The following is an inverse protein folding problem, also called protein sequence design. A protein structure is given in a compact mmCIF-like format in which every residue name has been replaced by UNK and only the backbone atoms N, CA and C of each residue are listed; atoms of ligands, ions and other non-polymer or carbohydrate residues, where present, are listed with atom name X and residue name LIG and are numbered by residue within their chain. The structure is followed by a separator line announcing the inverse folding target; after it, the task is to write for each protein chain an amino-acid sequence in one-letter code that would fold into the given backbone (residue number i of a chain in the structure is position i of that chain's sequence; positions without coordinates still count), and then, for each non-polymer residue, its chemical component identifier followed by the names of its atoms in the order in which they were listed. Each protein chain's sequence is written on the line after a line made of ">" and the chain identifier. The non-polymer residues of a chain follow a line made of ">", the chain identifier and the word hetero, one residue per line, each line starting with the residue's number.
data_IF_161096936683
#
_entry.id   IF_161096936683
#
_cell.length_a   1.000
_cell.length_b   1.000
_cell.length_c   1.000
_cell.angle_alpha   90.00
_cell.angle_beta   90.00
_cell.angle_gamma   90.00
#
_symmetry.space_group_name_H-M   'P 1'
#
loop_
_entity.id
_entity.type
_entity.pdbx_description
1 polymer ?
#
# COMPACT_ATOMS: atom_id res chain seq x y z
N UNK A 1 -3.39 -24.76 16.69
CA UNK A 1 -2.41 -23.92 16.59
C UNK A 1 -1.09 -25.33 15.78
N UNK A 2 -0.13 -24.57 15.02
CA UNK A 2 0.71 -25.36 14.27
C UNK A 2 1.80 -26.15 15.51
N UNK A 3 2.25 -26.86 15.06
CA UNK A 3 3.51 -27.26 15.97
C UNK A 3 4.48 -26.48 16.36
N UNK A 4 4.66 -25.67 15.65
CA UNK A 4 5.53 -24.15 15.52
C UNK A 4 5.42 -23.25 16.32
N UNK A 5 4.59 -22.70 16.81
CA UNK A 5 3.98 -21.85 16.96
C UNK A 5 3.73 -21.58 18.92
N UNK A 6 4.67 -20.85 19.53
CA UNK A 6 4.23 -20.27 20.76
C UNK A 6 3.00 -19.34 21.21
N UNK A 7 1.80 -19.78 22.38
CA UNK A 7 1.01 -18.87 22.75
C UNK A 7 1.56 -17.45 23.51
N UNK A 8 1.48 -16.59 23.03
CA UNK A 8 1.99 -15.37 24.03
C UNK A 8 0.97 -15.04 24.93
N UNK A 9 -0.56 -15.28 24.95
CA UNK A 9 -1.19 -14.90 25.73
C UNK A 9 -1.98 -16.05 26.16
N UNK A 10 -1.60 -16.87 27.06
CA UNK A 10 -2.37 -18.30 27.08
C UNK A 10 -3.59 -18.20 28.15
N UNK A 11 -3.71 -17.06 29.01
CA UNK A 11 -5.34 -17.06 29.51
C UNK A 11 -5.99 -16.40 29.21
N UNK A 12 -5.76 -15.66 27.89
CA UNK A 12 -6.92 -14.81 26.57
C UNK A 12 -7.36 -15.92 26.47
N UNK A 13 -6.66 -16.88 25.75
CA UNK A 13 -6.62 -18.09 24.97
C UNK A 13 -7.84 -19.53 25.56
N UNK A 14 -7.37 -19.18 26.40
CA UNK A 14 -8.38 -20.60 27.35
C UNK A 14 -9.71 -19.87 27.72
N UNK A 15 -9.61 -18.70 28.47
CA UNK A 15 -10.43 -18.38 28.52
C UNK A 15 -11.92 -18.31 27.31
N UNK A 16 -11.48 -17.65 26.40
CA UNK A 16 -12.20 -17.81 24.89
C UNK A 16 -12.30 -19.04 24.88
N UNK A 17 -11.64 -19.71 24.51
CA UNK A 17 -11.92 -21.13 24.20
C UNK A 17 -13.18 -21.99 25.15
N UNK A 18 -12.50 -21.95 26.42
CA UNK A 18 -14.05 -22.24 27.60
C UNK A 18 -15.12 -21.54 27.29
N UNK A 19 -15.42 -19.89 26.77
CA UNK A 19 -16.52 -19.29 26.32
C UNK A 19 -17.07 -19.91 25.27
N UNK A 20 -16.10 -20.13 24.17
CA UNK A 20 -16.77 -20.75 23.19
C UNK A 20 -17.52 -22.07 22.97
N UNK A 21 -16.92 -22.91 24.21
CA UNK A 21 -17.07 -24.41 23.77
C UNK A 21 -18.55 -24.03 24.96
N UNK A 22 -18.85 -23.64 25.57
CA UNK A 22 -20.18 -22.86 26.60
C UNK A 22 -20.92 -22.33 25.78
N UNK A 23 -20.58 -21.74 24.47
CA UNK A 23 -21.73 -21.15 23.65
C UNK A 23 -21.64 -21.80 22.70
N UNK A 24 -21.80 -23.45 22.82
CA UNK A 24 -21.81 -24.35 21.34
C UNK A 24 -21.16 -24.30 20.27
N UNK A 25 -20.23 -23.73 20.47
CA UNK A 25 -19.21 -23.47 19.39
C UNK A 25 -19.64 -22.29 18.35
N UNK A 26 -20.67 -21.64 18.72
CA UNK A 26 -21.21 -20.51 17.84
C UNK A 26 -20.18 -19.11 17.38
N UNK A 27 -19.55 -19.34 15.93
CA UNK A 27 -18.87 -18.44 15.46
C UNK A 27 -19.11 -16.69 15.21
N UNK A 28 -20.57 -16.54 15.04
CA UNK A 28 -20.93 -15.39 15.08
C UNK A 28 -20.79 -14.80 16.62
N UNK A 29 -20.94 -15.20 17.95
CA UNK A 29 -20.84 -15.25 19.14
C UNK A 29 -19.38 -14.83 18.88
N UNK A 30 -18.39 -16.06 18.83
CA UNK A 30 -16.70 -15.25 19.38
C UNK A 30 -16.66 -13.94 18.56
N UNK A 31 -16.70 -13.78 16.69
CA UNK A 31 -16.57 -12.96 16.44
C UNK A 31 -17.10 -11.51 16.92
N UNK A 32 -18.31 -11.78 17.46
CA UNK A 32 -18.92 -10.37 17.88
C UNK A 32 -18.34 -9.96 19.73
N UNK A 33 -17.86 -11.45 20.32
CA UNK A 33 -17.08 -11.18 21.40
C UNK A 33 -15.92 -10.29 21.22
N UNK A 34 -14.69 -10.85 20.37
CA UNK A 34 -13.85 -10.14 20.06
C UNK A 34 -13.84 -8.71 19.67
N UNK A 35 -14.69 -8.58 18.42
CA UNK A 35 -15.07 -7.32 18.08
C UNK A 35 -15.87 -6.26 18.98
N UNK A 36 -16.07 -6.93 19.78
CA UNK A 36 -16.39 -5.66 21.09
C UNK A 36 -15.46 -5.20 21.78
N UNK A 37 -13.98 -5.82 22.44
CA UNK A 37 -13.14 -5.78 23.22
C UNK A 37 -13.04 -4.30 22.64
N UNK A 38 -12.51 -4.27 24.05
CA UNK A 38 -11.79 -2.09 24.00
C UNK A 38 -10.25 -2.57 23.28
N UNK A 39 -9.57 -4.03 22.97
CA UNK A 39 -8.43 -4.02 22.43
C UNK A 39 -8.72 -4.03 20.85
N UNK A 40 -9.41 -4.45 20.35
CA UNK A 40 -10.09 -4.72 18.98
C UNK A 40 -10.80 -2.96 18.20
N UNK A 41 -11.38 -2.63 18.98
CA UNK A 41 -11.73 -0.95 18.90
C UNK A 41 -10.52 -0.15 18.73
N UNK A 42 -9.58 -0.25 19.23
CA UNK A 42 -8.30 0.70 19.77
C UNK A 42 -8.09 1.52 18.36
N UNK A 43 -8.03 2.53 18.48
CA UNK A 43 -6.85 3.52 17.35
C UNK A 43 -5.73 3.09 17.47
N UNK A 44 -5.37 2.79 16.13
CA UNK A 44 -3.61 2.40 16.13
C UNK A 44 -2.47 2.97 17.18
N UNK A 45 -1.73 2.46 17.58
CA UNK A 45 -0.87 3.50 18.05
C UNK A 45 0.38 2.57 18.03
N UNK A 46 1.76 3.20 17.70
CA UNK A 46 2.66 2.74 17.23
C UNK A 46 3.57 2.37 18.61
N UNK A 47 2.84 3.18 19.52
CA UNK A 47 4.10 3.44 21.42
C UNK A 47 3.49 2.62 22.00
N UNK A 48 2.24 1.60 21.80
CA UNK A 48 1.81 0.40 22.71
C UNK A 48 2.57 -0.62 22.80
N UNK A 49 2.79 -1.36 23.80
CA UNK A 49 3.31 -2.76 23.88
C UNK A 49 2.56 -4.01 23.04
N UNK A 50 3.06 -4.80 22.87
CA UNK A 50 2.40 -6.47 22.29
C UNK A 50 1.62 -6.39 21.23
N UNK A 51 0.85 -6.81 21.44
CA UNK A 51 -0.60 -7.32 20.09
C UNK A 51 -0.99 -5.68 19.93
N UNK A 52 -1.25 -4.86 20.67
CA UNK A 52 -1.81 -3.28 20.87
C UNK A 52 -1.34 -2.20 19.82
N UNK A 53 0.39 -2.98 19.60
CA UNK A 53 1.38 -1.89 18.43
C UNK A 53 0.77 -2.33 16.94
N UNK A 54 0.91 -1.02 16.85
CA UNK A 54 0.41 -0.38 15.08
C UNK A 54 1.90 -0.45 14.36
N UNK A 55 2.29 -1.53 13.69
CA UNK A 55 3.38 -1.56 13.48
C UNK A 55 2.74 -1.62 11.43
N UNK A 56 3.63 -0.52 10.76
CA UNK A 56 3.64 -0.76 9.25
C UNK A 56 4.18 -1.98 8.83
N UNK A 57 3.11 -2.58 8.02
CA UNK A 57 3.28 -3.50 7.51
C UNK A 57 3.43 -3.49 6.39
N UNK A 58 4.53 -4.27 5.60
CA UNK A 58 4.65 -4.13 3.92
C UNK A 58 3.48 -4.87 2.85
N UNK A 59 3.03 -4.25 2.37
CA UNK A 59 2.15 -4.75 1.36
C UNK A 59 1.98 -5.92 0.33
N UNK A 60 1.14 -6.69 -0.23
CA UNK A 60 1.88 -7.53 -0.66
C UNK A 60 1.98 -7.10 -2.15
N UNK A 61 2.91 -7.65 -3.32
CA UNK A 61 3.52 -7.42 -4.37
C UNK A 61 1.70 -7.04 -5.07
N UNK A 62 0.81 -7.77 -5.10
CA UNK A 62 -0.61 -7.64 -5.66
C UNK A 62 -1.10 -6.63 -5.59
N UNK A 63 -1.22 -6.00 -4.52
CA UNK A 63 -1.45 -5.31 -3.46
C UNK A 63 -1.01 -3.87 -4.00
N UNK A 64 0.33 -3.47 -4.01
CA UNK A 64 1.23 -2.63 -4.44
C UNK A 64 0.97 -2.37 -5.89
N UNK A 65 0.57 -3.48 -6.92
CA UNK A 65 0.63 -2.94 -7.86
C UNK A 65 -0.95 -2.57 -8.45
N UNK A 66 -2.10 -3.01 -7.60
CA UNK A 66 -3.48 -2.73 -7.24
C UNK A 66 -3.14 -1.30 -7.50
N UNK A 67 -2.44 -0.51 -5.72
CA UNK A 67 -2.22 0.77 -5.54
C UNK A 67 -1.75 1.59 -6.72
N UNK A 68 -0.62 1.46 -7.22
CA UNK A 68 -0.02 1.60 -8.66
C UNK A 68 -1.28 1.83 -10.03
N UNK A 69 -1.51 1.19 -10.33
CA UNK A 69 -2.76 1.10 -11.26
C UNK A 69 -4.00 1.92 -10.93
N UNK A 70 -4.24 1.89 -9.83
CA UNK A 70 -5.57 3.17 -9.34
C UNK A 70 -4.54 4.47 -9.25
N UNK A 71 -3.65 4.78 -8.58
CA UNK A 71 -3.07 6.15 -8.78
C UNK A 71 -2.88 6.43 -9.69
N UNK A 72 -2.01 5.78 -10.87
CA UNK A 72 -1.90 6.27 -12.20
C UNK A 72 -2.81 6.45 -13.62
N UNK A 73 -4.09 6.04 -12.74
CA UNK A 73 -5.40 5.31 -13.47
C UNK A 73 -5.42 4.38 -14.72
N UNK A 74 -4.33 3.60 -14.44
CA UNK A 74 -4.10 2.55 -15.53
C UNK A 74 -4.56 1.32 -15.34
N UNK A 75 -5.39 0.74 -16.21
CA UNK A 75 -5.65 -0.62 -16.09
C UNK A 75 -4.31 -1.40 -16.10
N UNK A 76 -3.66 -1.55 -16.25
CA UNK A 76 -2.20 -2.53 -16.60
C UNK A 76 -0.85 -1.83 -16.42
N UNK A 77 0.22 -1.91 -16.26
CA UNK A 77 1.72 -1.34 -15.97
C UNK A 77 2.15 -1.87 -17.45
N UNK A 78 2.58 -0.85 -18.55
CA UNK A 78 3.36 -2.12 -19.94
C UNK A 78 4.62 -2.15 -19.89
N UNK A 79 4.39 -3.23 -18.07
CA UNK A 79 5.89 -4.14 -17.96
C UNK A 79 6.06 -5.00 -19.15
N UNK A 80 6.85 -4.88 -19.59
CA UNK A 80 7.60 -6.36 -20.83
C UNK A 80 8.05 -7.45 -19.67
N UNK A 81 7.66 -8.57 -19.98
CA UNK A 81 8.22 -9.84 -19.25
C UNK A 81 9.30 -10.17 -19.83
N UNK A 82 10.56 -10.64 -19.05
CA UNK A 82 11.71 -10.60 -19.37
C UNK A 82 11.84 -11.90 -20.42
N UNK A 83 12.84 -11.59 -20.94
CA UNK A 83 13.23 -12.65 -22.26
C UNK A 83 13.23 -14.30 -21.41
N UNK A 84 11.81 -14.62 -21.55
CA UNK A 84 11.99 -16.21 -21.24
C UNK A 84 10.62 -17.00 -22.25
N UNK A 85 11.32 -18.47 -22.62
CA UNK A 85 10.15 -19.22 -23.43
C UNK A 85 8.85 -18.93 -22.98
N UNK A 86 7.53 -18.03 -23.31
CA UNK A 86 6.43 -18.34 -22.99
C UNK A 86 5.72 -19.89 -23.56
N UNK A 87 5.33 -20.69 -22.43
CA UNK A 87 4.20 -21.81 -22.45
C UNK A 87 3.26 -20.99 -23.43
N UNK A 88 2.60 -21.88 -23.78
CA UNK A 88 1.29 -21.32 -24.62
C UNK A 88 -0.04 -21.24 -23.72
N UNK A 89 0.40 -21.62 -22.54
CA UNK A 89 -0.50 -21.76 -21.61
C UNK A 89 -0.66 -20.86 -20.44
N UNK A 90 0.46 -19.85 -20.58
CA UNK A 90 0.85 -18.42 -20.16
C UNK A 90 -0.12 -17.50 -20.82
N UNK A 91 -0.83 -17.72 -21.95
CA UNK A 91 -1.06 -16.90 -22.85
C UNK A 91 -2.40 -16.48 -22.51
N UNK A 92 -2.84 -17.19 -21.97
CA UNK A 92 -4.30 -16.88 -21.15
C UNK A 92 -4.49 -16.01 -19.43
N UNK A 93 -3.07 -15.74 -18.65
CA UNK A 93 -3.00 -14.77 -17.95
C UNK A 93 -3.58 -13.14 -18.61
N UNK A 94 -4.73 -12.61 -18.17
CA UNK A 94 -4.77 -11.12 -18.66
C UNK A 94 -3.89 -10.10 -18.31
N UNK A 95 -2.72 -10.34 -17.43
CA UNK A 95 -2.04 -9.14 -17.13
C UNK A 95 -0.67 -9.69 -17.20
N UNK A 96 0.46 -9.38 -18.03
CA UNK A 96 1.09 -9.51 -18.58
C UNK A 96 2.61 -8.31 -17.38
N UNK A 97 1.96 -7.88 -17.31
CA UNK A 97 2.64 -6.59 -16.22
C UNK A 97 2.47 -6.64 -14.83
N UNK A 98 1.62 -7.36 -14.18
CA UNK A 98 1.28 -8.01 -12.96
C UNK A 98 2.18 -9.51 -12.80
N UNK A 99 2.50 -10.04 -13.61
CA UNK A 99 3.40 -11.11 -13.40
C UNK A 99 4.98 -10.52 -13.06
N UNK A 100 5.44 -9.59 -14.46
CA UNK A 100 6.44 -9.07 -14.23
C UNK A 100 6.53 -8.17 -12.81
N UNK A 101 5.57 -7.42 -12.18
CA UNK A 101 5.80 -6.85 -11.26
C UNK A 101 5.85 -7.86 -9.95
N UNK A 102 4.96 -9.23 -9.99
CA UNK A 102 5.31 -10.17 -8.85
C UNK A 102 6.57 -10.65 -8.80
N UNK A 103 6.76 -10.97 -9.87
CA UNK A 103 8.72 -11.24 -9.68
C UNK A 103 9.51 -10.47 -8.78
N UNK A 104 9.47 -8.98 -9.01
CA UNK A 104 10.13 -8.40 -8.66
C UNK A 104 9.68 -7.71 -6.78
N UNK A 105 8.60 -7.78 -6.90
CA UNK A 105 8.53 -7.17 -5.27
C UNK A 105 7.41 -8.74 -4.99
N UNK A 106 7.65 -9.85 -5.16
CA UNK A 106 6.98 -11.03 -4.63
C UNK A 106 7.90 -11.29 -3.50
N UNK A 107 7.22 -11.68 -2.31
CA UNK A 107 7.74 -12.45 -1.33
C UNK A 107 7.01 -13.68 -0.89
N UNK A 108 7.95 -14.30 -0.19
CA UNK A 108 7.64 -16.03 0.31
C UNK A 108 6.70 -15.40 1.63
N UNK A 109 5.24 -15.92 1.78
CA UNK A 109 4.24 -15.71 2.70
C UNK A 109 4.80 -16.06 3.73
N UNK A 110 5.42 -17.20 4.05
CA UNK A 110 6.32 -17.62 5.51
C UNK A 110 7.10 -17.20 6.08
N UNK A 111 8.30 -15.87 5.47
CA UNK A 111 8.78 -15.08 5.63
C UNK A 111 8.82 -14.52 6.90
N UNK A 112 9.22 -14.22 8.23
CA UNK A 112 8.71 -13.44 9.33
C UNK A 112 8.77 -12.15 8.86
N UNK A 113 7.68 -11.40 9.43
CA UNK A 113 7.52 -9.54 8.69
C UNK A 113 8.84 -8.84 9.15
N UNK A 114 9.45 -9.48 10.32
CA UNK A 114 10.79 -8.25 10.46
C UNK A 114 11.98 -8.42 9.51
N UNK A 115 11.82 -9.56 9.11
CA UNK A 115 12.80 -10.11 7.60
C UNK A 115 12.26 -9.31 5.98
N UNK A 116 10.84 -9.02 6.19
CA UNK A 116 10.99 -8.30 4.74
C UNK A 116 10.82 -7.04 4.87
N UNK A 117 11.90 -6.77 4.32
CA UNK A 117 12.59 -4.99 4.09
C UNK A 117 13.01 -4.91 2.53
N UNK A 118 12.08 -3.88 2.07
CA UNK A 118 12.35 -3.85 0.91
C UNK A 118 13.64 -4.16 0.19
N UNK A 119 13.70 -4.30 -0.93
CA UNK A 119 15.14 -4.82 -1.24
C UNK A 119 15.60 -3.49 -2.02
N UNK A 120 16.80 -3.80 -2.79
CA UNK A 120 17.75 -2.29 -3.42
C UNK A 120 17.07 -2.48 -4.80
N UNK A 121 16.38 -3.78 -5.69
CA UNK A 121 16.34 -3.91 -6.88
C UNK A 121 14.65 -3.26 -6.71
N UNK A 122 13.80 -3.81 -5.87
CA UNK A 122 12.55 -2.87 -5.87
C UNK A 122 12.76 -1.24 -5.71
N UNK A 123 13.44 -0.64 -5.15
CA UNK A 123 13.60 0.87 -5.04
C UNK A 123 14.38 1.05 -6.18
N UNK A 124 15.04 0.50 -6.92
CA UNK A 124 15.67 0.97 -8.90
C UNK A 124 14.79 0.83 -9.58
N UNK A 125 14.07 -0.37 -9.05
CA UNK A 125 12.86 -0.41 -9.78
C UNK A 125 12.04 0.87 -10.31
N UNK A 126 11.92 1.49 -9.12
CA UNK A 126 10.52 2.12 -9.07
C UNK A 126 11.18 4.01 -9.26
N UNK A 127 12.48 3.77 -8.94
CA UNK A 127 13.12 5.34 -9.00
C UNK A 127 13.16 5.46 -10.59
N UNK A 128 13.78 4.70 -11.20
CA UNK A 128 14.83 3.95 -12.70
C UNK A 128 13.65 3.82 -13.23
N UNK A 129 12.18 4.03 -13.16
CA UNK A 129 11.40 3.15 -14.02
C UNK A 129 10.69 4.53 -14.74
N UNK A 130 11.35 4.39 -16.10
CA UNK A 130 10.69 5.65 -17.37
C UNK A 130 9.73 5.32 -17.56
N UNK A 131 8.83 3.99 -17.66
CA UNK A 131 7.57 3.89 -17.56
C UNK A 131 6.65 4.43 -16.62
N UNK A 132 6.78 4.05 -15.41
CA UNK A 132 6.62 5.10 -14.43
C UNK A 132 6.18 6.67 -14.77
N UNK A 133 7.59 7.04 -15.21
CA UNK A 133 7.61 8.82 -15.17
C UNK A 133 7.42 8.82 -16.39
N UNK A 134 6.78 7.85 -17.53
CA UNK A 134 5.92 8.42 -18.54
C UNK A 134 4.49 7.95 -18.39
N UNK A 135 4.24 7.50 -17.75
CA UNK A 135 3.08 7.05 -17.55
C UNK A 135 2.17 8.78 -16.33
N UNK A 136 3.40 8.83 -14.89
CA UNK A 136 3.19 10.30 -14.82
C UNK A 136 3.19 11.56 -15.74
N UNK A 137 3.66 11.54 -16.72
CA UNK A 137 4.02 12.87 -17.60
C UNK A 137 2.83 12.87 -18.71
N UNK A 138 2.09 11.60 -18.94
CA UNK A 138 1.52 11.62 -20.21
C UNK A 138 -0.27 11.83 -20.26
N UNK A 139 -0.33 13.24 -20.61
CA UNK A 139 -1.31 13.92 -20.38
C UNK A 139 -2.70 12.90 -20.92
N UNK A 140 -3.40 11.79 -19.91
CA UNK A 140 -4.64 11.73 -20.41
C UNK A 140 -5.75 11.84 -19.61
N UNK A 141 -6.79 11.79 -19.05
CA UNK A 141 -8.16 12.11 -19.03
C UNK A 141 -8.50 11.29 -17.74
N UNK A 142 -7.72 9.93 -17.66
CA UNK A 142 -7.63 9.07 -16.94
C UNK A 142 -6.32 9.22 -15.53
N UNK A 143 -5.36 9.68 -16.15
CA UNK A 143 -4.58 10.33 -14.79
C UNK A 143 -4.96 10.70 -14.17
N UNK A 144 -4.76 11.04 -13.13
CA UNK A 144 -5.00 12.26 -11.66
C UNK A 144 -5.00 13.04 -11.20
N UNK A 145 -3.39 13.47 -11.98
CA UNK A 145 -3.12 14.75 -11.93
C UNK A 145 -3.72 15.68 -12.98
N UNK A 146 -4.24 15.18 -14.13
CA UNK A 146 -5.43 15.82 -15.13
C UNK A 146 -6.61 16.21 -14.79
N UNK A 147 -7.15 15.11 -13.77
CA UNK A 147 -8.11 15.05 -12.63
C UNK A 147 -8.13 16.12 -11.80
N UNK A 148 -7.43 16.09 -10.55
CA UNK A 148 -7.23 16.99 -9.89
C UNK A 148 -7.36 18.34 -10.38
N UNK A 149 -6.14 18.81 -10.83
CA UNK A 149 -6.24 20.07 -11.58
C UNK A 149 -7.20 20.69 -12.29
N UNK A 150 -8.33 19.94 -13.05
CA UNK A 150 -9.33 20.25 -13.62
C UNK A 150 -10.66 20.37 -12.43
N UNK A 151 -11.10 19.69 -11.48
CA UNK A 151 -12.12 19.79 -10.51
C UNK A 151 -11.62 20.67 -9.17
N UNK A 152 -10.49 20.94 -8.98
CA UNK A 152 -9.74 21.44 -7.33
C UNK A 152 -9.22 22.80 -7.67
N UNK A 153 -9.93 24.10 -6.90
CA UNK A 153 -9.45 25.21 -7.54
C UNK A 153 -8.51 25.75 -6.55
N UNK A 154 -8.54 24.91 -5.16
CA UNK A 154 -7.07 25.84 -4.49
C UNK A 154 -6.08 24.87 -4.50
N UNK A 155 -4.66 25.26 -4.70
CA UNK A 155 -3.50 24.31 -4.88
C UNK A 155 -3.61 23.86 -3.86
N UNK A 156 -3.60 23.96 -2.14
CA UNK A 156 -3.87 22.99 -1.19
C UNK A 156 -4.76 22.12 -1.42
N UNK A 157 -5.71 22.05 -1.49
CA UNK A 157 -7.14 21.03 -2.08
C UNK A 157 -6.15 20.14 -2.81
N UNK A 158 -5.49 20.82 -4.05
CA UNK A 158 -5.19 19.94 -4.96
C UNK A 158 -3.59 18.74 -4.17
N UNK A 159 -2.84 19.15 -3.08
CA UNK A 159 -2.21 18.36 -2.58
C UNK A 159 -2.86 17.70 -1.43
N UNK A 160 -3.61 17.85 -0.82
CA UNK A 160 -4.42 17.09 -0.18
C UNK A 160 -4.97 16.01 -0.93
N UNK A 161 -5.57 16.12 -2.03
CA UNK A 161 -6.48 15.03 -2.64
C UNK A 161 -5.24 14.69 -3.62
N UNK A 162 -3.98 14.58 -3.85
CA UNK A 162 -3.15 13.87 -4.13
C UNK A 162 -2.57 13.11 -3.07
N UNK A 163 -1.95 13.08 -1.76
CA UNK A 163 -2.00 12.56 -0.97
C UNK A 163 -3.37 11.48 -0.25
N UNK A 164 -4.32 11.75 -0.52
CA UNK A 164 -5.53 10.90 -0.26
C UNK A 164 -5.02 9.55 -0.96
N UNK A 165 -5.41 10.55 -2.43
CA UNK A 165 -5.34 9.10 -3.55
C UNK A 165 -3.96 8.22 -3.50
N UNK A 166 -2.69 8.61 -3.29
CA UNK A 166 -1.11 7.98 -3.63
C UNK A 166 -1.72 7.15 -2.09
N UNK A 167 -2.09 7.90 -0.78
CA UNK A 167 -1.16 6.95 0.98
C UNK A 167 -3.01 7.01 1.77
N UNK A 168 -3.39 7.34 1.31
CA UNK A 168 -4.75 7.46 1.59
C UNK A 168 -4.97 8.14 3.24
N UNK A 169 -4.35 9.27 3.74
CA UNK A 169 -4.51 10.06 4.31
C UNK A 169 -4.61 11.07 3.44
N UNK A 170 -4.68 12.52 4.84
CA UNK A 170 -4.42 13.54 4.21
C UNK A 170 -2.65 13.85 4.86
N UNK A 171 -2.53 15.00 4.26
CA UNK A 171 -0.95 15.52 4.21
C UNK A 171 -0.64 16.14 5.76
N UNK A 172 0.26 15.98 6.63
CA UNK A 172 0.32 16.72 8.07
C UNK A 172 0.61 17.90 7.68
N UNK A 173 0.58 19.12 8.14
CA UNK A 173 0.78 20.86 8.78
C UNK A 173 2.39 20.77 8.11
N UNK A 174 3.01 20.11 8.11
CA UNK A 174 4.95 20.05 8.13
C UNK A 174 5.00 19.73 6.74
N UNK A 175 4.32 18.31 6.00
CA UNK A 175 4.52 17.74 4.93
C UNK A 175 3.34 18.72 3.76
N UNK A 176 2.37 19.17 4.01
CA UNK A 176 2.08 20.70 3.08
C UNK A 176 2.71 21.61 3.07
N UNK A 177 3.10 22.19 4.13
CA UNK A 177 4.02 23.37 3.98
C UNK A 177 5.71 22.83 2.80
N UNK A 178 6.00 21.49 3.38
CA UNK A 178 7.03 21.53 2.56
C UNK A 178 6.82 21.31 0.63
N UNK A 179 5.68 20.08 0.34
CA UNK A 179 4.82 20.22 -0.80
C UNK A 179 4.49 21.51 -1.44
N UNK A 180 3.95 22.54 -0.58
CA UNK A 180 3.59 24.21 -0.97
C UNK A 180 5.00 25.03 -1.33
N UNK A 181 5.95 25.16 -0.75
CA UNK A 181 7.31 24.89 -0.93
C UNK A 181 7.39 24.89 -2.56
N UNK A 182 7.82 23.44 -2.71
CA UNK A 182 7.90 22.97 -3.49
C UNK A 182 7.26 23.52 -4.93
N UNK A 183 5.97 23.33 -4.77
CA UNK A 183 4.86 23.60 -6.16
C UNK A 183 5.58 24.97 -6.50
N UNK A 184 5.92 26.47 -5.51
CA UNK A 184 6.47 27.53 -5.81
C UNK A 184 7.92 27.78 -5.97
N UNK A 185 8.48 26.50 -6.11
CA UNK A 185 9.81 26.25 -6.87
C UNK A 185 9.94 25.79 -8.23
N UNK A 186 8.82 25.14 -8.72
CA UNK A 186 9.04 24.77 -9.62
C UNK A 186 8.70 25.39 -10.77
N UNK A 187 9.08 24.63 -11.97
CA UNK A 187 8.87 25.57 -13.42
C UNK A 187 7.51 25.74 -13.75
N UNK A 188 6.39 24.52 -13.67
CA UNK A 188 5.24 24.72 -13.34
C UNK A 188 4.72 23.80 -12.49
N UNK A 189 3.12 23.98 -12.34
CA UNK A 189 2.25 23.82 -11.14
C UNK A 189 2.20 22.15 -11.75
N UNK A 190 2.02 21.87 -13.22
CA UNK A 190 2.26 19.96 -13.48
C UNK A 190 3.41 19.81 -13.27
N UNK A 191 4.85 20.09 -13.19
CA UNK A 191 5.86 19.28 -13.00
C UNK A 191 6.10 19.73 -11.59
N UNK A 192 5.81 20.50 -10.65
CA UNK A 192 5.66 20.63 -9.31
C UNK A 192 4.67 19.01 -8.96
N UNK A 193 3.93 18.99 -9.63
CA UNK A 193 2.39 17.94 -9.21
C UNK A 193 3.31 16.36 -8.95
N UNK A 194 3.74 16.37 -10.58
CA UNK A 194 4.30 15.46 -11.23
C UNK A 194 5.66 14.71 -10.48
N UNK A 195 6.38 15.93 -10.01
CA UNK A 195 7.80 15.50 -8.87
C UNK A 195 7.27 14.89 -7.46
N UNK A 196 6.00 15.94 -7.38
CA UNK A 196 5.68 15.48 -5.34
C UNK A 196 5.16 14.00 -6.03
N UNK A 197 4.23 13.82 -7.16
CA UNK A 197 3.39 12.42 -7.07
C UNK A 197 4.81 11.21 -6.86
N UNK A 198 6.07 11.39 -7.47
CA UNK A 198 7.11 10.37 -8.06
C UNK A 198 7.61 10.28 -6.66
N UNK A 199 8.08 11.14 -5.67
CA UNK A 199 8.26 11.01 -4.39
C UNK A 199 7.27 10.34 -3.44
N UNK A 200 5.96 10.43 -3.54
CA UNK A 200 5.02 9.92 -2.91
C UNK A 200 4.93 8.76 -3.10
N UNK A 201 5.20 8.08 -4.40
CA UNK A 201 5.35 6.58 -4.86
C UNK A 201 6.84 6.31 -4.81
N UNK A 202 7.80 6.23 -4.37
CA UNK A 202 9.24 6.10 -3.72
C UNK A 202 9.23 6.19 -2.52
N UNK A 203 8.11 6.46 -1.32
CA UNK A 203 8.26 6.88 -0.43
C UNK A 203 8.16 5.09 0.33
N UNK A 204 8.43 4.95 1.34
CA UNK A 204 8.25 3.74 2.22
C UNK A 204 6.86 3.94 2.79
N UNK A 205 6.28 4.67 2.71
CA UNK A 205 4.77 4.71 3.08
C UNK A 205 3.76 4.03 2.40
N UNK A 206 4.24 4.53 0.88
CA UNK A 206 2.99 3.95 -0.28
C UNK A 206 3.49 2.28 0.08
N UNK A 207 4.31 1.94 0.39
CA UNK A 207 4.63 0.53 0.63
C UNK A 207 4.19 -0.19 1.66
N UNK A 208 3.69 0.07 3.01
CA UNK A 208 3.19 0.01 4.12
C UNK A 208 1.70 0.14 4.11
N UNK A 209 0.79 -0.96 5.10
CA UNK A 209 -0.43 -0.91 5.75
C UNK A 209 -0.20 0.26 7.00
N UNK A 210 -1.07 0.31 7.71
CA UNK A 210 -1.51 1.21 8.77
C UNK A 210 -2.25 0.49 9.64
#
# INVERSE_FOLDING_TARGET
>A
MGPDRECVNEETLTLLSDAFVANNYDLKWLIRTIAATRMYQRAPNNAAEGFAKCEPIRLRSDQIYASLCQTLGVTSLPLRPSEGRRSPYEMQRMDAGREEFSRIFGFDPSTPRDELTGSIPEALFMMNSTLLTRVIATPDNSNLITRISTNVLAEEDIVSELYLSSLGREPGDGELKIAMEHLKTSPSLREGLEDLLWALLNSPEFFTRR
#
